data_IF_732569399290
#
_entry.id   IF_732569399290
#
_cell.length_a   1.000
_cell.length_b   1.000
_cell.length_c   1.000
_cell.angle_alpha   90.00
_cell.angle_beta   90.00
_cell.angle_gamma   90.00
#
_symmetry.space_group_name_H-M   'P 1'
#
loop_
_entity.id
_entity.type
_entity.pdbx_description
1 polymer ?
#
# COMPACT_ATOMS: atom_id res chain seq x y z
N UNK A 1 -0.93 13.86 -12.95
CA UNK A 1 -0.35 13.00 -13.31
C UNK A 1 -0.16 11.88 -12.81
N UNK A 2 -0.15 10.31 -13.73
CA UNK A 2 -0.11 9.52 -13.39
C UNK A 2 0.15 8.38 -12.04
N UNK A 3 1.18 9.11 -11.69
CA UNK A 3 2.08 8.29 -10.07
C UNK A 3 1.29 8.88 -8.85
N UNK A 4 0.33 10.15 -9.38
CA UNK A 4 0.12 10.18 -7.84
C UNK A 4 -1.35 9.78 -7.75
N UNK A 5 -2.35 9.45 -8.92
CA UNK A 5 -3.28 9.13 -9.15
C UNK A 5 -3.00 7.29 -8.60
N UNK A 6 -1.92 6.62 -9.11
CA UNK A 6 -1.96 5.39 -8.73
C UNK A 6 -1.88 5.22 -7.56
N UNK A 7 -0.86 6.10 -6.64
CA UNK A 7 -0.58 6.13 -5.05
C UNK A 7 -1.72 6.50 -4.26
N UNK A 8 -2.90 7.08 -4.50
CA UNK A 8 -3.75 7.79 -3.76
C UNK A 8 -5.20 6.48 -3.74
N UNK A 9 -5.67 5.60 -5.31
CA UNK A 9 -6.53 5.35 -5.42
C UNK A 9 -5.89 3.71 -5.31
N UNK A 10 -4.61 3.06 -6.46
CA UNK A 10 -4.79 1.72 -5.98
C UNK A 10 -3.86 1.28 -5.38
N UNK A 11 -3.02 2.38 -5.03
CA UNK A 11 -1.30 1.62 -3.99
C UNK A 11 -1.97 1.68 -2.36
N UNK A 12 -2.64 2.90 -2.00
CA UNK A 12 -3.54 3.43 -1.06
C UNK A 12 -4.41 1.94 -0.34
N UNK A 13 -4.83 1.83 -1.15
CA UNK A 13 -6.72 0.84 -1.09
C UNK A 13 -5.21 -1.04 -0.75
N UNK A 14 -4.59 -1.02 -1.73
CA UNK A 14 -4.03 -2.22 -1.62
C UNK A 14 -3.21 -2.69 -0.33
N UNK A 15 -2.25 -1.72 0.03
CA UNK A 15 -1.20 -1.80 1.40
C UNK A 15 -2.29 -1.61 2.39
N UNK A 16 -3.01 -0.53 2.51
CA UNK A 16 -3.77 -0.25 3.64
C UNK A 16 -4.72 -1.87 4.20
N UNK A 17 -5.38 -2.45 3.14
CA UNK A 17 -6.47 -3.21 3.53
C UNK A 17 -6.08 -5.10 3.08
N UNK A 18 -4.79 -4.95 2.40
CA UNK A 18 -4.51 -6.53 1.71
C UNK A 18 -2.92 -6.86 2.10
N UNK A 19 -2.45 -5.96 2.07
CA UNK A 19 -0.54 -5.95 2.59
C UNK A 19 -0.62 -6.31 4.07
N UNK A 20 -0.36 -7.46 4.44
CA UNK A 20 -0.18 -7.89 6.17
C UNK A 20 1.36 -6.79 6.16
N UNK A 21 1.70 -6.20 7.35
CA UNK A 21 2.54 -5.55 8.38
C UNK A 21 3.45 -6.30 9.09
N UNK A 22 4.53 -6.82 9.56
CA UNK A 22 5.19 -6.90 10.64
C UNK A 22 5.53 -5.88 11.40
N UNK A 23 5.41 -5.17 12.27
CA UNK A 23 5.81 -4.05 13.67
C UNK A 23 6.77 -4.68 14.21
N UNK A 24 7.77 -4.11 14.47
CA UNK A 24 8.99 -4.23 15.60
C UNK A 24 8.37 -3.77 16.74
N UNK A 25 8.15 -5.03 17.88
CA UNK A 25 7.76 -5.58 19.10
C UNK A 25 9.04 -4.65 20.12
N UNK A 26 9.89 -5.23 20.24
CA UNK A 26 10.71 -4.67 21.27
C UNK A 26 12.41 -5.17 19.88
N UNK A 27 13.52 -4.48 21.06
CA UNK A 27 14.49 -4.52 20.46
C UNK A 27 15.29 -4.41 21.73
N UNK A 28 16.16 -5.26 21.87
CA UNK A 28 17.28 -5.54 23.19
C UNK A 28 18.30 -6.19 22.56
N UNK A 29 19.63 -5.66 23.49
CA UNK A 29 20.72 -6.43 22.98
C UNK A 29 21.24 -7.29 24.61
N UNK A 30 21.52 -8.45 23.88
CA UNK A 30 21.62 -9.22 25.46
C UNK A 30 23.36 -9.50 24.39
N UNK A 31 24.54 -9.19 25.29
CA UNK A 31 26.03 -9.07 25.57
C UNK A 31 25.90 -8.62 24.09
N UNK A 32 27.10 -8.80 22.74
CA UNK A 32 26.99 -7.80 21.68
C UNK A 32 26.10 -8.20 20.75
N UNK A 33 25.17 -9.12 20.77
CA UNK A 33 23.94 -9.06 19.56
C UNK A 33 22.98 -8.31 19.93
N UNK A 34 22.11 -7.77 18.50
CA UNK A 34 20.90 -7.24 18.70
C UNK A 34 19.81 -8.02 18.74
N UNK A 35 18.59 -8.66 19.62
CA UNK A 35 17.81 -9.25 18.97
C UNK A 35 16.65 -8.55 18.56
N UNK A 36 15.99 -8.78 17.63
CA UNK A 36 14.43 -8.01 17.42
C UNK A 36 13.17 -9.18 17.27
N UNK A 37 12.03 -8.60 18.34
CA UNK A 37 11.30 -9.24 18.24
C UNK A 37 9.90 -8.70 17.51
N UNK A 38 9.63 -9.15 16.47
CA UNK A 38 8.11 -8.97 15.58
C UNK A 38 6.79 -9.50 16.01
N UNK A 39 6.19 -8.57 15.57
CA UNK A 39 4.64 -8.88 16.12
C UNK A 39 4.20 -9.95 14.83
N UNK A 40 2.83 -10.76 15.28
CA UNK A 40 1.82 -11.42 14.57
C UNK A 40 2.20 -10.27 12.84
N UNK A 41 2.07 -10.63 11.82
CA UNK A 41 1.60 -10.17 10.70
C UNK A 41 0.25 -9.35 10.41
N UNK A 42 -0.14 -8.11 10.57
CA UNK A 42 -1.18 -8.11 10.23
C UNK A 42 -1.43 -6.83 9.34
N UNK A 43 -2.74 -6.66 8.33
CA UNK A 43 -2.91 -5.19 7.42
C UNK A 43 -2.96 -4.19 8.71
N UNK A 44 -2.59 -2.74 8.35
CA UNK A 44 -3.16 -1.76 8.77
C UNK A 44 -4.90 -1.76 9.29
N UNK A 45 -5.41 -2.05 7.95
CA UNK A 45 -6.68 -1.97 8.13
C UNK A 45 -7.15 -2.88 9.69
N UNK A 46 -6.88 -4.13 9.62
CA UNK A 46 -6.78 -4.77 10.68
C UNK A 46 -6.76 -4.37 12.38
N UNK A 47 -5.25 -4.04 12.36
CA UNK A 47 -4.71 -2.87 13.70
C UNK A 47 -5.89 -1.65 14.07
N UNK A 48 -6.14 -1.57 12.74
CA UNK A 48 -6.91 -0.28 12.84
C UNK A 48 -8.27 -0.53 13.70
N UNK A 49 -8.76 -2.15 13.01
CA UNK A 49 -10.14 -2.62 13.66
C UNK A 49 -10.26 -3.00 15.01
N UNK A 50 -9.14 -3.20 15.17
CA UNK A 50 -8.32 -3.96 16.55
C UNK A 50 -8.13 -2.71 17.56
N UNK A 51 -8.09 -1.85 17.32
CA UNK A 51 -7.53 -0.34 17.80
C UNK A 51 -8.75 -0.01 19.00
N UNK A 52 -9.47 0.21 18.57
CA UNK A 52 -10.81 0.55 19.50
C UNK A 52 -11.23 2.05 19.35
N UNK A 53 -9.89 2.73 18.73
CA UNK A 53 -9.85 3.67 19.05
C UNK A 53 -10.85 4.84 18.16
N UNK A 54 -11.54 4.08 17.26
CA UNK A 54 -12.30 5.16 16.40
C UNK A 54 -13.83 4.78 16.75
N UNK A 55 -14.59 6.27 16.39
CA UNK A 55 -16.17 6.54 16.63
C UNK A 55 -17.18 4.82 15.64
N UNK A 56 -17.86 4.48 16.22
CA UNK A 56 -18.70 3.13 15.43
C UNK A 56 -18.83 3.87 13.98
N UNK A 57 -19.53 4.89 13.65
CA UNK A 57 -20.06 4.62 12.16
C UNK A 57 -18.57 5.07 11.31
N UNK A 58 -17.34 5.45 11.45
CA UNK A 58 -16.03 5.22 11.10
C UNK A 58 -15.64 3.85 10.75
N UNK A 59 -16.42 3.44 11.47
CA UNK A 59 -15.50 1.45 11.49
C UNK A 59 -16.65 1.09 10.90
N UNK A 60 -18.25 1.28 10.72
CA UNK A 60 -18.81 0.59 9.38
C UNK A 60 -18.34 1.13 7.92
N UNK A 61 -18.13 2.56 8.10
CA UNK A 61 -17.94 2.76 6.59
C UNK A 61 -16.41 1.92 6.03
N UNK A 62 -15.40 2.16 7.17
CA UNK A 62 -13.92 1.34 6.37
C UNK A 62 -14.94 -0.44 6.26
N UNK A 63 -15.87 -0.46 7.09
CA UNK A 63 -15.71 -2.41 6.62
C UNK A 63 -16.83 -2.52 5.63
N UNK A 64 -17.31 -1.43 5.24
CA UNK A 64 -18.13 -1.50 3.75
C UNK A 64 -17.07 -1.16 2.62
N UNK A 65 -16.36 -0.38 3.07
CA UNK A 65 -15.53 -0.10 2.00
C UNK A 65 -14.45 -1.13 2.00
N UNK A 66 -13.70 -1.82 2.78
CA UNK A 66 -13.47 -3.09 2.73
C UNK A 66 -13.96 -4.33 1.71
N UNK A 67 -15.00 -4.34 2.27
CA UNK A 67 -16.04 -5.05 1.72
C UNK A 67 -16.35 -5.00 -0.12
N UNK A 68 -16.62 -3.69 -0.71
CA UNK A 68 -16.16 -3.39 -2.18
C UNK A 68 -14.78 -3.28 -2.61
N UNK A 69 -13.69 -3.83 -1.88
CA UNK A 69 -12.68 -3.99 -2.54
C UNK A 69 -12.49 -5.53 -3.51
N UNK A 70 -11.94 -5.38 -4.29
CA UNK A 70 -11.64 -6.34 -5.04
C UNK A 70 -9.71 -6.41 -5.57
N UNK A 71 -9.65 -7.24 -4.30
CA UNK A 71 -7.84 -7.29 -4.38
C UNK A 71 -7.29 -7.53 -6.10
N UNK A 72 -8.19 -8.34 -7.14
CA UNK A 72 -7.58 -8.48 -8.33
C UNK A 72 -8.00 -7.20 -9.47
N UNK A 73 -8.87 -6.45 -8.58
CA UNK A 73 -9.71 -5.18 -9.72
C UNK A 73 -8.13 -4.70 -9.53
N UNK A 74 -7.75 -4.14 -8.31
CA UNK A 74 -6.81 -3.20 -7.85
C UNK A 74 -5.50 -3.58 -8.72
N UNK A 75 -5.02 -4.52 -8.37
CA UNK A 75 -3.79 -5.08 -9.44
C UNK A 75 -4.16 -5.28 -10.72
N UNK A 76 -5.38 -5.44 -11.73
CA UNK A 76 -5.37 -5.04 -12.54
C UNK A 76 -4.97 -3.47 -13.15
N UNK A 77 -5.79 -2.65 -12.24
CA UNK A 77 -5.86 -1.28 -12.64
C UNK A 77 -4.50 -0.46 -12.17
N UNK A 78 -3.56 -0.99 -11.18
CA UNK A 78 -2.31 -0.76 -11.35
C UNK A 78 -1.11 -1.39 -12.19
N UNK A 79 -1.65 -2.32 -12.55
CA UNK A 79 -0.89 -2.94 -13.85
C UNK A 79 -0.80 -2.03 -15.16
N UNK A 80 -2.16 -1.75 -15.40
CA UNK A 80 -2.56 -0.30 -16.53
C UNK A 80 -2.24 0.69 -16.46
N UNK A 81 -1.73 1.48 -15.14
CA UNK A 81 -1.29 2.45 -14.94
C UNK A 81 0.51 2.36 -15.21
N UNK A 82 0.75 1.60 -14.94
CA UNK A 82 2.34 1.36 -14.73
C UNK A 82 3.02 1.15 -16.42
N UNK A 83 1.80 0.15 -17.03
CA UNK A 83 2.09 0.61 -18.40
C UNK A 83 1.78 2.04 -19.28
N UNK A 84 1.28 2.58 -19.11
CA UNK A 84 0.85 3.72 -19.51
C UNK A 84 2.07 4.59 -18.79
N UNK A 85 2.25 4.34 -17.82
CA UNK A 85 3.85 5.18 -17.31
C UNK A 85 4.96 5.24 -18.11
N UNK A 86 5.57 3.87 -18.07
CA UNK A 86 6.61 3.37 -19.36
C UNK A 86 6.04 3.45 -20.65
N UNK A 87 5.02 3.44 -21.17
CA UNK A 87 5.01 4.07 -22.46
C UNK A 87 4.83 5.71 -22.85
N UNK A 88 4.67 6.44 -21.89
CA UNK A 88 5.01 8.03 -21.80
C UNK A 88 6.37 8.16 -21.27
N UNK A 89 6.64 7.53 -20.64
CA UNK A 89 7.96 7.97 -20.31
C UNK A 89 9.13 6.99 -21.71
N UNK A 90 8.86 6.00 -22.07
CA UNK A 90 9.68 5.53 -23.47
C UNK A 90 9.41 6.72 -24.26
N UNK A 91 8.32 7.64 -24.58
CA UNK A 91 8.12 8.40 -25.76
C UNK A 91 8.21 9.77 -25.32
N UNK A 92 8.47 10.08 -24.28
CA UNK A 92 9.49 11.57 -23.87
C UNK A 92 11.23 10.99 -24.37
N UNK A 93 11.84 9.59 -23.89
CA UNK A 93 12.79 9.80 -24.13
C UNK A 93 13.28 9.78 -25.70
N UNK A 94 12.47 8.83 -26.18
CA UNK A 94 12.74 9.05 -28.00
C UNK A 94 12.68 10.68 -28.41
N UNK A 95 11.36 11.53 -27.87
CA UNK A 95 11.28 12.64 -28.16
C UNK A 95 13.05 13.87 -27.90
N UNK A 96 13.35 13.15 -26.80
CA UNK A 96 14.62 13.90 -25.91
C UNK A 96 15.87 13.50 -27.07
N UNK A 97 15.80 12.51 -27.72
CA UNK A 97 17.37 11.58 -28.54
C UNK A 97 17.45 12.29 -30.03
N UNK A 98 15.99 11.96 -30.62
CA UNK A 98 15.78 13.43 -31.63
C UNK A 98 15.85 14.58 -31.78
N UNK A 99 16.39 15.41 -30.63
CA UNK A 99 16.41 16.82 -30.49
C UNK A 99 17.86 16.82 -30.15
N UNK A 100 19.08 16.49 -30.05
CA UNK A 100 20.14 16.17 -30.53
C UNK A 100 20.88 15.70 -31.80
#
# INVERSE_FOLDING_TARGET
MIINDLCRNELRLYKNFFQPVMRLVSKERIGGRLNRKHDIPRTPYQRLMDSGQMPKETRRQLEALYLSLNPGQLKRSTDTKLDNLHKTYEEKRESHQVEL
#
